data_IF_520914145113
#
_entry.id   IF_520914145113
#
_cell.length_a   1.000
_cell.length_b   1.000
_cell.length_c   1.000
_cell.angle_alpha   90.00
_cell.angle_beta   90.00
_cell.angle_gamma   90.00
#
_symmetry.space_group_name_H-M   'P 1'
#
loop_
_entity.id
_entity.type
_entity.pdbx_description
1 polymer ?
#
# COMPACT_ATOMS: atom_id res chain seq x y z
N UNK A 1 7.59 -15.56 -18.53
CA UNK A 1 7.73 -14.10 -17.43
C UNK A 1 6.94 -12.87 -17.73
N UNK A 2 6.03 -12.44 -17.40
CA UNK A 2 5.45 -11.04 -17.63
C UNK A 2 6.28 -9.50 -17.80
N UNK A 3 6.09 -9.47 -19.06
CA UNK A 3 7.25 -8.12 -18.75
C UNK A 3 6.63 -6.82 -17.94
N UNK A 4 6.07 -6.96 -16.64
CA UNK A 4 5.81 -5.91 -15.79
C UNK A 4 6.69 -6.30 -14.83
N UNK A 5 7.71 -5.00 -15.13
CA UNK A 5 8.84 -4.64 -13.94
C UNK A 5 7.98 -5.12 -12.03
N UNK A 6 6.59 -4.71 -12.39
CA UNK A 6 6.46 -4.14 -10.69
C UNK A 6 6.15 -5.30 -10.22
N UNK A 7 5.61 -6.59 -11.11
CA UNK A 7 5.39 -7.48 -11.01
C UNK A 7 6.58 -8.49 -10.17
N UNK A 8 7.86 -8.30 -10.74
CA UNK A 8 9.00 -8.67 -10.41
C UNK A 8 9.81 -8.22 -9.19
N UNK A 9 9.38 -6.86 -8.82
CA UNK A 9 9.81 -6.16 -8.09
C UNK A 9 8.85 -6.75 -6.53
N UNK A 10 7.36 -7.08 -6.74
CA UNK A 10 6.82 -7.64 -5.29
C UNK A 10 7.01 -9.04 -5.20
N UNK A 11 7.53 -9.84 -6.09
CA UNK A 11 7.98 -11.15 -6.05
C UNK A 11 9.37 -11.12 -5.67
N UNK A 12 9.93 -10.21 -5.74
CA UNK A 12 11.90 -10.04 -5.63
C UNK A 12 12.21 -9.25 -4.18
N UNK A 13 12.78 -8.92 -4.03
CA UNK A 13 13.60 -8.41 -2.72
C UNK A 13 12.12 -7.14 -1.33
N UNK A 14 11.61 -6.50 -2.91
CA UNK A 14 10.76 -5.86 -2.03
C UNK A 14 9.49 -6.51 -1.36
N UNK A 15 8.97 -7.45 -1.67
CA UNK A 15 7.87 -8.57 -1.32
C UNK A 15 8.23 -9.41 -0.13
N UNK A 16 9.74 -9.73 -0.54
CA UNK A 16 10.16 -10.47 0.78
C UNK A 16 10.92 -9.53 1.87
N UNK A 17 10.96 -7.96 1.43
CA UNK A 17 11.23 -7.22 3.11
C UNK A 17 9.69 -6.83 3.82
N UNK A 18 8.91 -6.98 2.80
CA UNK A 18 7.32 -6.52 3.70
C UNK A 18 6.90 -7.64 4.26
N UNK A 19 7.03 -9.25 3.79
CA UNK A 19 6.54 -10.38 4.72
C UNK A 19 7.45 -10.04 6.27
N UNK A 20 9.19 -10.20 6.25
CA UNK A 20 9.46 -10.01 7.12
C UNK A 20 9.58 -8.89 7.96
N UNK A 21 9.15 -7.67 7.28
CA UNK A 21 8.71 -6.69 8.48
C UNK A 21 6.89 -6.63 8.91
N UNK A 22 6.55 -7.64 8.66
CA UNK A 22 4.69 -7.47 8.14
C UNK A 22 4.31 -6.77 9.33
N UNK A 23 4.19 -7.38 10.67
CA UNK A 23 3.79 -7.04 12.06
C UNK A 23 4.12 -5.46 12.05
N UNK A 24 5.00 -4.66 11.38
CA UNK A 24 5.56 -3.14 11.44
C UNK A 24 4.69 -2.57 10.89
N UNK A 25 4.88 -2.97 9.15
CA UNK A 25 3.97 -2.38 8.15
C UNK A 25 2.38 -1.94 8.71
N UNK A 26 1.74 -3.78 9.09
CA UNK A 26 0.56 -3.33 9.36
C UNK A 26 0.32 -2.61 10.46
N UNK A 27 1.46 -2.48 11.65
CA UNK A 27 1.13 -1.40 12.78
C UNK A 27 1.19 0.09 12.05
N UNK A 28 1.83 0.61 11.38
CA UNK A 28 2.51 1.53 10.84
C UNK A 28 0.89 2.11 9.63
N UNK A 29 0.73 1.29 8.96
CA UNK A 29 -0.59 1.39 7.99
C UNK A 29 -1.82 0.94 8.59
N UNK A 30 -1.74 0.63 9.39
CA UNK A 30 -3.01 0.29 9.95
C UNK A 30 -3.97 1.32 10.15
N UNK A 31 -3.74 2.97 10.44
CA UNK A 31 -4.52 4.39 10.85
C UNK A 31 -5.06 4.71 9.26
N UNK A 32 -3.96 4.88 8.39
CA UNK A 32 -4.49 4.87 6.82
C UNK A 32 -5.93 3.60 6.22
N UNK A 33 -5.53 2.90 6.31
CA UNK A 33 -6.47 1.86 6.43
C UNK A 33 -7.85 1.71 6.79
N UNK A 34 -7.63 2.25 8.50
CA UNK A 34 -9.51 2.39 8.96
C UNK A 34 -9.74 3.65 8.40
N UNK A 35 -8.98 4.59 8.16
CA UNK A 35 -9.16 5.74 8.27
C UNK A 35 -10.59 5.90 6.45
N UNK A 36 -10.13 4.90 5.90
CA UNK A 36 -10.96 4.06 4.14
C UNK A 36 -12.16 3.47 4.74
N UNK A 37 -12.23 2.45 5.15
CA UNK A 37 -12.66 1.41 6.05
C UNK A 37 -14.19 2.09 6.93
N UNK A 38 -13.50 2.90 7.60
CA UNK A 38 -14.66 4.11 8.23
C UNK A 38 -15.65 4.63 7.45
N UNK A 39 -15.01 5.02 6.08
CA UNK A 39 -16.06 5.69 5.00
C UNK A 39 -16.90 4.89 4.25
N UNK A 40 -16.28 3.87 4.00
CA UNK A 40 -16.98 2.82 3.37
C UNK A 40 -18.35 2.17 4.13
N UNK A 41 -18.04 1.92 5.60
CA UNK A 41 -19.15 1.68 6.35
C UNK A 41 -19.77 0.25 5.78
N UNK A 42 -18.67 -1.02 6.23
CA UNK A 42 -18.85 -2.23 6.16
C UNK A 42 -19.99 -2.90 6.83
N UNK A 43 -20.70 -3.90 6.46
CA UNK A 43 -20.97 -4.24 7.32
C UNK A 43 -21.56 -6.04 7.51
N UNK A 44 -21.87 -6.40 8.03
CA UNK A 44 -21.96 -7.76 8.00
C UNK A 44 -23.04 -8.65 6.57
N UNK A 45 -22.61 -9.31 5.93
CA UNK A 45 -22.87 -9.88 4.89
C UNK A 45 -21.97 -9.48 3.52
N UNK A 46 -21.35 -7.72 3.30
CA UNK A 46 -20.43 -7.54 1.95
C UNK A 46 -19.74 -8.46 2.08
N UNK A 47 -19.62 -8.58 0.70
CA UNK A 47 -18.49 -9.12 -0.32
C UNK A 47 -17.83 -8.15 -0.54
N UNK A 48 -16.29 -8.59 -0.33
CA UNK A 48 -15.44 -7.44 -0.30
C UNK A 48 -14.12 -7.60 -0.99
N UNK A 49 -13.89 -7.24 -1.63
CA UNK A 49 -12.88 -7.42 -2.61
C UNK A 49 -11.59 -6.53 -2.15
N UNK A 50 -9.97 -7.03 -1.37
CA UNK A 50 -9.19 -5.77 -1.11
C UNK A 50 -8.03 -6.24 -2.03
N UNK A 51 -7.85 -5.11 -3.09
CA UNK A 51 -7.07 -4.60 -3.85
C UNK A 51 -5.64 -4.66 -3.67
N UNK A 52 -4.83 -5.19 -3.84
CA UNK A 52 -2.78 -5.34 -3.39
C UNK A 52 -3.15 -5.46 -1.94
N UNK A 53 -3.65 -6.72 -1.93
CA UNK A 53 -3.87 -7.09 -0.04
C UNK A 53 -2.39 -7.58 0.31
N UNK A 54 -1.45 -7.16 0.06
CA UNK A 54 0.06 -7.84 0.95
C UNK A 54 -0.18 -9.06 1.70
N UNK A 55 -0.08 -9.14 2.61
CA UNK A 55 0.29 -9.95 3.56
C UNK A 55 -0.98 -10.18 4.15
N UNK A 56 -1.83 -9.83 3.70
CA UNK A 56 -3.58 -10.21 4.08
C UNK A 56 -4.07 -9.48 5.98
N UNK A 57 -3.27 -8.26 6.43
CA UNK A 57 -3.80 -7.82 7.77
C UNK A 57 -5.32 -7.29 7.23
N UNK A 58 -5.26 -6.40 6.44
CA UNK A 58 -6.22 -5.41 6.13
C UNK A 58 -7.30 -6.49 5.46
N UNK A 59 -7.27 -7.29 4.62
CA UNK A 59 -8.36 -8.50 4.40
C UNK A 59 -8.94 -9.49 5.45
N UNK A 60 -7.88 -9.77 6.65
CA UNK A 60 -8.39 -10.27 7.87
C UNK A 60 -9.24 -9.56 9.04
N UNK A 61 -8.70 -8.19 8.63
CA UNK A 61 -9.88 -7.58 9.61
C UNK A 61 -11.26 -7.11 8.89
N UNK A 62 -11.31 -7.09 7.76
CA UNK A 62 -12.24 -6.85 6.91
C UNK A 62 -12.91 -8.42 7.06
N UNK A 63 -12.65 -9.41 6.90
CA UNK A 63 -13.52 -10.70 6.99
C UNK A 63 -13.93 -10.97 8.58
N UNK A 64 -13.71 -10.19 9.70
CA UNK A 64 -13.82 -10.27 11.02
C UNK A 64 -15.52 -9.27 11.17
N UNK A 65 -15.10 -8.47 10.19
CA UNK A 65 -16.20 -7.15 10.02
C UNK A 65 -17.72 -7.93 9.35
N UNK A 66 -17.26 -8.32 8.07
CA UNK A 66 -17.85 -8.49 7.07
C UNK A 66 -18.94 -10.11 7.71
N UNK A 67 -18.27 -11.30 8.08
CA UNK A 67 -18.94 -12.60 8.56
C UNK A 67 -20.62 -12.00 8.67
N UNK A 68 -21.24 -13.09 7.88
CA UNK A 68 -21.01 -14.31 6.89
C UNK A 68 -20.07 -13.71 5.90
N UNK A 69 -19.79 -13.45 5.22
CA UNK A 69 -19.34 -12.96 4.03
C UNK A 69 -17.93 -13.51 3.78
N UNK A 70 -17.98 -13.67 2.86
CA UNK A 70 -16.30 -13.72 2.60
C UNK A 70 -15.47 -12.38 2.18
N UNK A 71 -14.29 -12.37 2.93
CA UNK A 71 -13.51 -11.04 2.25
C UNK A 71 -12.37 -11.54 1.33
N UNK A 72 -11.98 -11.23 0.14
CA UNK A 72 -11.35 -11.57 -0.81
C UNK A 72 -9.70 -10.84 -1.20
N UNK A 73 -8.38 -10.87 -0.37
CA UNK A 73 -7.60 -10.31 -0.76
C UNK A 73 -7.13 -10.85 -2.17
N UNK A 74 -6.45 -9.83 -2.97
CA UNK A 74 -6.27 -10.56 -4.46
C UNK A 74 -4.48 -9.42 -4.08
N UNK A 75 -3.83 -10.32 -4.79
CA UNK A 75 -1.98 -9.19 -4.77
C UNK A 75 -1.41 -10.09 -6.00
N UNK A 76 -0.53 -9.62 -6.78
CA UNK A 76 0.08 -9.96 -7.78
C UNK A 76 1.88 -10.66 -7.32
N UNK A 77 1.99 -10.39 -5.69
CA UNK A 77 3.00 -11.20 -5.17
C UNK A 77 2.33 -12.59 -4.75
N UNK A 78 2.85 -13.65 -4.97
CA UNK A 78 2.67 -15.27 -4.39
C UNK A 78 3.20 -15.37 -3.03
N UNK A 79 5.02 -14.64 -3.45
CA UNK A 79 5.38 -14.75 -1.53
C UNK A 79 4.98 -14.20 -0.83
N UNK A 80 3.70 -12.58 -0.83
CA UNK A 80 3.23 -12.07 0.22
C UNK A 80 1.74 -12.64 0.46
N UNK A 81 1.15 -13.28 -0.42
CA UNK A 81 0.22 -13.98 -0.55
C UNK A 81 -0.08 -15.62 -0.17
N UNK A 82 1.55 -16.01 0.19
CA UNK A 82 1.56 -17.61 0.65
C UNK A 82 1.84 -16.89 2.70
N UNK A 83 2.19 -15.74 2.65
CA UNK A 83 2.37 -15.33 3.87
C UNK A 83 1.18 -15.05 4.35
N UNK A 84 0.30 -14.39 3.57
CA UNK A 84 -1.39 -14.09 3.88
C UNK A 84 -1.76 -15.16 4.35
N UNK A 85 -1.96 -16.28 3.80
CA UNK A 85 -2.63 -17.67 3.92
C UNK A 85 -2.09 -18.12 5.11
N UNK A 86 -0.73 -18.17 5.56
CA UNK A 86 -0.10 -18.61 6.50
C UNK A 86 -1.06 -18.34 7.88
N UNK A 87 -1.40 -16.59 7.40
CA UNK A 87 -1.64 -15.71 9.56
C UNK A 87 -3.13 -16.08 9.04
N UNK A 88 -3.88 -16.18 7.64
CA UNK A 88 -5.71 -16.76 8.28
C UNK A 88 -5.49 -17.99 8.73
N UNK A 89 -4.67 -19.02 8.11
CA UNK A 89 -4.59 -20.01 9.18
C UNK A 89 -4.66 -20.18 10.77
N UNK A 90 -3.06 -19.01 10.71
CA UNK A 90 -2.65 -19.25 12.59
C UNK A 90 -4.07 -18.23 13.32
N UNK A 91 -4.91 -17.41 12.88
CA UNK A 91 -5.71 -16.85 13.28
C UNK A 91 -7.37 -17.68 13.20
N UNK A 92 -7.19 -18.37 12.47
CA UNK A 92 -8.50 -19.70 12.44
C UNK A 92 -9.59 -18.66 11.55
N UNK A 93 -9.35 -17.99 10.91
CA UNK A 93 -10.06 -17.89 9.93
C UNK A 93 -10.54 -18.02 8.73
N UNK A 94 -11.81 -18.22 9.19
CA UNK A 94 -12.34 -19.16 7.83
C UNK A 94 -13.41 -18.68 6.63
N UNK A 95 -13.79 -17.39 6.59
CA UNK A 95 -14.09 -16.31 5.76
C UNK A 95 -13.53 -15.47 4.94
N UNK A 96 -11.72 -15.66 4.56
CA UNK A 96 -11.32 -15.06 4.04
C UNK A 96 -10.80 -16.17 2.92
N UNK A 97 -10.28 -15.58 1.66
CA UNK A 97 -9.98 -16.00 0.18
C UNK A 97 -8.66 -15.18 -0.37
N UNK A 98 -7.80 -16.02 -0.54
CA UNK A 98 -6.70 -15.04 -0.85
C UNK A 98 -5.95 -15.66 -2.45
N UNK A 99 -5.89 -14.61 -3.41
CA UNK A 99 -6.41 -14.92 -5.26
C UNK A 99 -4.68 -14.09 -5.25
N UNK A 100 -3.86 -15.02 -6.35
CA UNK A 100 -2.86 -14.51 -6.99
C UNK A 100 -4.22 -13.77 -8.36
N UNK A 101 -3.76 -12.45 -8.94
CA UNK A 101 -4.63 -11.55 -9.41
C UNK A 101 -4.01 -10.58 -9.58
N UNK A 102 -3.44 -10.14 -11.00
CA UNK A 102 -2.88 -8.61 -11.53
C UNK A 102 -4.41 -8.35 -12.42
N UNK A 103 -5.22 -7.18 -11.79
CA UNK A 103 -6.00 -6.51 -11.85
C UNK A 103 -6.52 -5.77 -13.00
N UNK A 104 -4.95 -5.33 -13.52
CA UNK A 104 -5.11 -4.74 -14.71
C UNK A 104 -5.25 -5.99 -15.81
N UNK A 105 -4.63 -7.01 -16.14
CA UNK A 105 -4.30 -8.08 -16.95
C UNK A 105 -5.76 -9.11 -16.92
N UNK A 106 -6.44 -9.18 -15.83
CA UNK A 106 -7.41 -10.66 -15.50
C UNK A 106 -8.55 -9.40 -14.67
N UNK A 107 -9.78 -9.68 -15.85
CA UNK A 107 -10.86 -8.82 -15.57
C UNK A 107 -11.64 -10.16 -14.19
N UNK A 108 -12.22 -8.82 -12.99
CA UNK A 108 -12.67 -10.26 -11.97
C UNK A 108 -13.76 -10.86 -12.45
N UNK A 109 -14.47 -11.72 -11.96
CA UNK A 109 -15.83 -11.66 -11.95
C UNK A 109 -16.71 -10.37 -11.61
N UNK A 110 -17.63 -10.29 -12.80
CA UNK A 110 -18.54 -9.37 -12.65
C UNK A 110 -19.55 -9.14 -11.74
N UNK A 111 -20.26 -8.17 -11.17
CA UNK A 111 -20.90 -7.85 -10.12
C UNK A 111 -20.94 -8.90 -9.00
N UNK A 112 -19.51 -9.42 -8.81
CA UNK A 112 -19.43 -10.20 -7.90
C UNK A 112 -19.34 -9.65 -6.58
N UNK A 113 -18.75 -8.25 -6.07
CA UNK A 113 -18.20 -7.57 -4.60
C UNK A 113 -19.39 -6.48 -4.24
N UNK A 114 -19.85 -6.14 -3.01
CA UNK A 114 -20.41 -5.38 -2.78
C UNK A 114 -19.20 -4.00 -2.66
N UNK A 115 -18.19 -4.42 -2.51
CA UNK A 115 -16.96 -3.34 -1.35
C UNK A 115 -16.02 -3.63 -2.37
N UNK A 116 -14.97 -2.44 -3.39
CA UNK A 116 -13.81 -3.18 -3.11
C UNK A 116 -13.10 -2.07 -2.48
N UNK A 117 -11.50 -2.43 -1.89
CA UNK A 117 -10.88 -1.32 -1.01
C UNK A 117 -9.34 -1.49 -1.37
N UNK A 118 -8.54 -0.69 -1.18
CA UNK A 118 -7.48 -0.71 -1.42
C UNK A 118 -6.30 0.22 -0.64
N UNK A 119 -5.38 -0.65 0.43
CA UNK A 119 -4.78 0.07 1.14
C UNK A 119 -2.86 0.45 0.70
N UNK A 120 -2.96 1.20 -0.42
CA UNK A 120 -1.81 1.98 -0.91
C UNK A 120 -1.15 0.66 -2.01
N UNK A 121 -2.32 0.21 -2.78
CA UNK A 121 -2.09 -0.95 -3.82
C UNK A 121 -1.87 -0.48 -5.11
N UNK A 122 -3.14 0.16 -5.37
CA UNK A 122 -3.70 0.86 -6.55
C UNK A 122 -2.42 1.86 -7.25
N UNK A 123 -1.85 2.55 -6.55
CA UNK A 123 -0.66 3.31 -7.02
C UNK A 123 0.17 2.74 -7.85
N UNK A 124 0.27 1.42 -7.45
CA UNK A 124 1.41 0.77 -8.53
C UNK A 124 1.03 -0.07 -9.83
N UNK A 125 -0.29 0.52 -10.33
CA UNK A 125 -0.78 0.01 -11.21
C UNK A 125 -0.16 1.29 -12.68
N UNK A 126 0.47 0.42 -13.64
CA UNK A 126 0.84 0.69 -15.12
C UNK A 126 0.31 1.23 -15.85
N UNK A 127 -1.03 0.14 -15.57
CA UNK A 127 -2.13 0.55 -16.18
C UNK A 127 -3.44 0.99 -15.89
N UNK A 128 -3.45 2.14 -15.72
CA UNK A 128 -4.46 2.52 -13.90
C UNK A 128 -6.12 2.84 -14.30
N UNK A 129 -6.19 3.01 -15.61
CA UNK A 129 -7.12 2.94 -16.52
C UNK A 129 -7.93 1.95 -16.77
N UNK A 130 -7.23 0.86 -17.46
CA UNK A 130 -7.66 -0.62 -17.37
C UNK A 130 -7.66 -1.18 -15.77
N UNK A 131 -6.99 -0.99 -14.85
CA UNK A 131 -7.10 -1.80 -13.54
C UNK A 131 -8.50 -0.97 -12.84
N UNK A 132 -8.82 -0.07 -12.94
CA UNK A 132 -10.10 0.77 -12.90
C UNK A 132 -11.09 0.70 -13.44
N UNK A 133 -11.17 0.23 -14.55
CA UNK A 133 -12.38 -0.23 -15.16
C UNK A 133 -13.06 -1.55 -14.73
N UNK A 134 -11.56 -2.55 -14.69
CA UNK A 134 -11.39 -4.12 -14.28
C UNK A 134 -12.14 -3.86 -12.50
N UNK A 135 -11.97 -3.27 -11.83
CA UNK A 135 -12.17 -3.21 -10.11
C UNK A 135 -13.93 -2.50 -10.09
N UNK A 136 -14.08 -1.79 -11.04
CA UNK A 136 -15.35 -1.05 -11.10
C UNK A 136 -16.13 -2.15 -11.59
N UNK A 137 -16.11 -3.40 -13.15
CA UNK A 137 -16.88 -4.01 -13.40
C UNK A 137 -16.76 -5.02 -12.76
N UNK A 138 -15.98 -5.40 -11.49
CA UNK A 138 -16.19 -6.55 -10.40
C UNK A 138 -17.12 -6.02 -9.31
N UNK A 139 -17.85 -5.07 -9.04
CA UNK A 139 -18.75 -4.38 -8.41
C UNK A 139 -20.33 -4.47 -8.83
N UNK A 140 -20.96 -4.51 -7.72
CA UNK A 140 -22.40 -4.57 -7.98
C UNK A 140 -23.11 -3.22 -8.29
N UNK A 141 -23.82 -2.74 -8.85
CA UNK A 141 -24.90 -1.80 -9.20
C UNK A 141 -25.03 -1.00 -7.61
N UNK A 142 -24.72 0.23 -7.07
CA UNK A 142 -24.95 0.59 -5.63
C UNK A 142 -23.75 0.61 -4.77
N UNK A 143 -22.54 -1.17 -5.52
CA UNK A 143 -21.37 -0.51 -5.32
C UNK A 143 -20.33 0.54 -4.61
N UNK A 144 -19.66 0.13 -3.85
CA UNK A 144 -18.95 1.00 -3.18
C UNK A 144 -17.31 0.51 -3.09
N UNK A 145 -16.34 1.77 -3.84
CA UNK A 145 -14.75 1.44 -3.89
C UNK A 145 -14.44 2.55 -2.84
N UNK A 146 -13.35 1.96 -2.01
CA UNK A 146 -12.27 3.15 -1.47
C UNK A 146 -11.00 2.67 -1.46
N UNK A 147 -10.05 3.88 -1.41
CA UNK A 147 -8.55 3.33 -1.32
C UNK A 147 -7.99 4.57 -0.60
N UNK A 148 -6.47 4.46 0.08
CA UNK A 148 -5.60 5.59 0.67
C UNK A 148 -4.87 5.17 -0.82
N UNK A 149 -3.77 6.63 -1.09
CA UNK A 149 -2.82 6.83 -0.95
C UNK A 149 -2.23 8.20 -1.04
N UNK A 150 -1.01 8.29 -1.35
CA UNK A 150 -0.10 9.04 -0.59
C UNK A 150 -0.47 10.36 -1.55
N UNK A 151 0.36 11.97 -1.31
CA UNK A 151 0.29 13.28 -2.07
C UNK A 151 1.43 13.28 -2.02
N UNK A 152 1.64 14.49 -2.14
CA UNK A 152 2.81 15.01 -3.15
C UNK A 152 4.23 14.55 -2.76
N UNK A 153 5.23 13.95 -3.15
CA UNK A 153 6.62 13.73 -2.21
C UNK A 153 7.37 14.56 -1.05
N UNK A 154 7.24 15.77 -1.20
CA UNK A 154 7.35 16.77 -0.50
C UNK A 154 6.71 17.13 0.95
N UNK A 155 5.01 16.51 0.60
CA UNK A 155 4.22 16.62 2.00
C UNK A 155 4.71 14.95 2.26
N UNK A 156 5.26 14.52 2.07
CA UNK A 156 5.48 12.88 3.13
C UNK A 156 6.98 12.96 3.58
N UNK A 157 7.11 13.51 4.47
CA UNK A 157 8.92 13.13 5.15
C UNK A 157 8.88 11.59 5.50
N UNK A 158 8.22 11.06 5.93
CA UNK A 158 7.84 9.75 6.47
C UNK A 158 8.85 8.79 5.37
N UNK A 159 8.71 9.39 4.17
CA UNK A 159 9.03 8.27 2.81
C UNK A 159 10.40 9.14 2.55
N UNK A 160 10.62 10.44 2.25
CA UNK A 160 11.65 11.16 1.59
C UNK A 160 12.36 11.96 2.38
N UNK A 161 12.60 11.94 3.44
CA UNK A 161 13.61 12.51 4.41
C UNK A 161 14.51 10.86 4.78
N UNK A 162 14.07 10.12 5.23
CA UNK A 162 15.07 8.84 4.96
C UNK A 162 16.07 7.93 3.95
N UNK A 163 14.98 8.42 2.45
CA UNK A 163 15.60 8.06 1.19
C UNK A 163 16.70 8.97 1.03
N UNK A 164 16.17 10.07 1.23
CA UNK A 164 17.14 11.49 0.78
C UNK A 164 18.25 12.30 1.76
N UNK A 165 18.21 11.23 2.84
CA UNK A 165 19.72 10.99 3.88
C UNK A 165 20.58 9.93 3.49
N UNK A 166 20.04 8.85 2.80
CA UNK A 166 20.91 8.07 2.63
C UNK A 166 21.62 7.70 1.26
N UNK A 167 20.49 8.71 0.39
CA UNK A 167 21.05 8.86 -1.10
C UNK A 167 22.76 9.50 -1.57
N UNK A 168 23.07 9.82 0.04
CA UNK A 168 24.61 10.69 -0.15
C UNK A 168 25.45 9.73 -0.01
N UNK A 169 24.91 7.78 0.35
CA UNK A 169 26.03 7.26 0.34
C UNK A 169 25.88 5.58 -0.47
N UNK A 170 24.55 5.93 -1.35
CA UNK A 170 24.63 4.57 -2.03
C UNK A 170 23.33 5.04 -3.30
N UNK A 171 23.47 4.17 -4.43
CA UNK A 171 23.22 4.74 -5.53
C UNK A 171 21.06 4.72 -5.46
N UNK A 172 20.66 5.76 -6.16
CA UNK A 172 19.28 5.51 -6.04
C UNK A 172 18.56 5.15 -7.60
N UNK A 173 17.63 4.86 -8.07
CA UNK A 173 17.21 4.63 -9.20
C UNK A 173 17.05 6.07 -9.49
N UNK A 174 16.21 6.63 -10.83
CA UNK A 174 15.59 7.23 -11.45
C UNK A 174 14.31 7.66 -10.90
N UNK A 175 14.18 8.99 -10.46
CA UNK A 175 12.63 9.55 -9.74
C UNK A 175 11.46 9.00 -10.81
N UNK A 176 10.66 8.21 -10.56
CA UNK A 176 9.57 8.13 -11.87
C UNK A 176 8.72 9.47 -12.12
N UNK A 177 8.43 9.12 -13.16
CA UNK A 177 7.85 10.54 -13.72
C UNK A 177 6.67 10.53 -12.72
N UNK A 178 5.42 11.80 -12.52
CA UNK A 178 4.01 11.92 -11.67
C UNK A 178 2.92 10.86 -11.92
N UNK A 179 3.00 10.07 -13.36
CA UNK A 179 2.31 9.43 -13.41
C UNK A 179 2.71 7.97 -13.78
N UNK A 180 4.05 7.49 -13.51
CA UNK A 180 4.32 6.26 -13.51
C UNK A 180 4.32 5.28 -12.10
N UNK A 181 4.41 4.25 -11.78
CA UNK A 181 3.74 3.32 -10.88
C UNK A 181 5.09 3.96 -9.89
N UNK A 182 4.71 4.72 -8.78
CA UNK A 182 5.11 4.47 -7.70
C UNK A 182 4.53 5.08 -6.33
N UNK A 183 4.69 5.23 -4.91
CA UNK A 183 3.74 5.43 -3.88
C UNK A 183 3.41 6.85 -4.10
N UNK A 184 3.77 7.93 -5.10
CA UNK A 184 3.17 9.05 -5.73
C UNK A 184 2.50 9.57 -6.93
N UNK A 185 1.92 7.72 -8.07
CA UNK A 185 1.91 8.26 -8.80
C UNK A 185 0.39 8.48 -9.06
N UNK A 186 -0.27 8.74 -7.56
CA UNK A 186 -1.65 9.00 -7.77
C UNK A 186 -1.31 10.41 -6.50
N UNK A 187 -0.57 10.88 -6.41
CA UNK A 187 -1.13 12.32 -6.02
C UNK A 187 -1.57 13.56 -6.28
N UNK A 188 -2.00 13.82 -7.60
CA UNK A 188 -3.00 14.43 -8.20
C UNK A 188 -4.69 14.54 -8.00
N UNK A 189 -5.52 14.83 -7.07
CA UNK A 189 -6.57 14.45 -6.85
C UNK A 189 -7.71 15.03 -7.79
N UNK A 190 -7.01 15.64 -8.96
CA UNK A 190 -7.53 15.71 -10.28
C UNK A 190 -7.47 14.60 -11.31
N UNK A 191 -6.02 14.17 -11.24
CA UNK A 191 -5.87 12.97 -11.48
C UNK A 191 -6.44 11.61 -11.41
N UNK A 192 -6.93 11.31 -10.36
CA UNK A 192 -7.79 10.76 -9.22
C UNK A 192 -9.25 10.47 -9.89
N UNK A 193 -9.63 11.62 -9.86
CA UNK A 193 -11.24 11.93 -10.44
C UNK A 193 -11.30 12.10 -11.68
N UNK A 194 -9.97 12.41 -12.70
CA UNK A 194 -10.35 11.67 -13.99
C UNK A 194 -10.57 9.98 -14.14
N UNK A 195 -9.38 9.37 -13.61
CA UNK A 195 -9.27 7.83 -13.59
C UNK A 195 -10.48 7.40 -13.49
N UNK A 196 -11.09 7.90 -12.72
CA UNK A 196 -12.21 7.30 -11.77
C UNK A 196 -13.25 7.12 -12.66
N UNK A 197 -14.04 8.88 -12.53
CA UNK A 197 -14.77 8.98 -13.65
C UNK A 197 -14.64 8.40 -15.20
N UNK A 198 -13.44 7.85 -15.63
CA UNK A 198 -13.26 7.57 -16.98
C UNK A 198 -13.82 5.87 -16.52
N UNK A 199 -13.21 5.19 -15.57
CA UNK A 199 -13.65 3.74 -15.45
C UNK A 199 -15.65 4.14 -15.28
N UNK A 200 -16.09 4.94 -15.02
CA UNK A 200 -17.08 4.59 -14.83
C UNK A 200 -17.58 5.03 -13.42
N UNK A 201 -17.01 5.25 -12.41
CA UNK A 201 -17.10 5.46 -11.02
C UNK A 201 -18.10 7.00 -11.06
N UNK A 202 -19.25 6.93 -9.88
CA UNK A 202 -19.63 8.19 -9.50
C UNK A 202 -19.63 9.17 -8.28
N UNK A 203 -20.05 9.77 -7.84
CA UNK A 203 -19.78 10.38 -6.47
C UNK A 203 -18.31 10.69 -5.75
N UNK A 204 -17.58 11.08 -6.70
CA UNK A 204 -16.05 10.82 -6.60
C UNK A 204 -15.89 11.54 -5.12
N UNK A 205 -15.15 11.35 -3.93
CA UNK A 205 -14.65 11.99 -2.90
C UNK A 205 -13.24 12.17 -2.94
N UNK A 206 -12.45 12.71 -2.82
CA UNK A 206 -11.11 12.89 -2.50
C UNK A 206 -10.73 13.83 -1.36
N UNK A 207 -10.54 13.34 -0.30
CA UNK A 207 -10.28 14.04 0.83
C UNK A 207 -9.10 13.71 1.37
N UNK A 208 -8.47 14.83 2.54
CA UNK A 208 -7.14 14.34 3.08
C UNK A 208 -7.65 13.30 3.98
N UNK A 209 -6.42 12.65 4.34
CA UNK A 209 -6.54 11.35 5.11
C UNK A 209 -5.80 11.48 6.62
N UNK A 210 -4.95 10.93 7.24
CA UNK A 210 -4.36 10.61 8.05
C UNK A 210 -2.88 11.42 8.08
N UNK A 211 -2.55 12.18 8.65
CA UNK A 211 -1.23 13.05 8.49
C UNK A 211 -0.15 12.78 8.73
N UNK A 212 0.56 11.44 9.59
CA UNK A 212 1.54 10.81 10.48
C UNK A 212 1.27 9.50 10.47
N UNK A 213 2.83 9.42 10.25
CA UNK A 213 3.00 7.52 10.31
C UNK A 213 3.24 7.37 11.80
N UNK A 214 3.32 6.25 12.43
CA UNK A 214 4.44 5.70 13.29
C UNK A 214 5.69 5.01 13.43
N UNK A 215 6.64 5.13 12.94
CA UNK A 215 7.89 4.04 12.33
C UNK A 215 8.09 3.37 13.33
N UNK A 216 7.78 3.50 14.50
CA UNK A 216 8.23 2.36 15.66
C UNK A 216 8.73 3.13 16.71
N UNK A 217 9.17 2.24 17.97
CA UNK A 217 10.12 2.59 19.15
C UNK A 217 11.71 3.95 18.87
N UNK A 218 11.57 4.75 19.01
CA UNK A 218 12.58 5.15 19.06
C UNK A 218 13.62 5.02 19.95
N UNK A 219 13.97 3.48 20.41
CA UNK A 219 14.55 2.58 21.00
C UNK A 219 15.45 1.08 19.88
N UNK A 220 14.60 1.53 18.77
CA UNK A 220 15.20 0.92 17.78
C UNK A 220 15.03 2.03 16.72
N UNK A 221 15.76 2.94 16.95
CA UNK A 221 15.29 4.23 15.74
C UNK A 221 16.39 3.91 14.48
N UNK A 222 17.74 3.05 14.40
CA UNK A 222 18.63 2.39 13.42
C UNK A 222 17.68 1.08 12.82
N UNK A 223 16.99 0.36 13.45
CA UNK A 223 16.39 -0.46 12.84
C UNK A 223 14.76 0.06 11.96
N UNK A 224 14.91 1.29 12.56
CA UNK A 224 13.30 2.14 12.05
C UNK A 224 13.85 2.70 10.59
N UNK A 225 15.28 3.00 10.63
CA UNK A 225 15.87 3.82 9.39
C UNK A 225 16.10 2.61 8.22
N UNK A 226 17.08 1.90 8.72
CA UNK A 226 17.20 0.65 7.96
C UNK A 226 15.59 0.01 7.15
N UNK A 227 14.90 0.02 7.92
CA UNK A 227 13.26 -0.59 7.45
C UNK A 227 12.89 0.67 6.10
N UNK A 228 12.88 2.10 6.43
CA UNK A 228 12.71 3.01 5.59
C UNK A 228 13.31 2.92 3.72
N UNK A 229 14.58 2.91 4.33
CA UNK A 229 15.55 2.26 2.72
C UNK A 229 15.15 0.77 2.53
N UNK A 230 15.14 -0.03 2.99
CA UNK A 230 14.98 -1.29 2.42
C UNK A 230 13.60 -1.46 1.96
N UNK A 231 12.64 -0.77 2.07
CA UNK A 231 11.31 -0.87 1.79
C UNK A 231 10.40 0.15 0.83
N UNK A 232 11.66 0.97 0.50
CA UNK A 232 12.05 2.20 -0.57
C UNK A 232 12.16 1.51 -2.11
N UNK A 233 11.16 1.59 -3.43
CA UNK A 233 11.48 0.56 -3.99
C UNK A 233 12.74 1.50 -5.14
N UNK A 234 13.15 2.60 -4.67
CA UNK A 234 13.76 3.71 -5.45
C UNK A 234 15.46 3.85 -4.72
N UNK A 235 15.48 2.98 -3.61
CA UNK A 235 16.91 3.20 -3.19
C UNK A 235 17.58 1.73 -2.90
N UNK A 236 16.17 0.93 -2.36
CA UNK A 236 16.52 -0.33 -1.87
C UNK A 236 17.59 -1.38 -2.84
N UNK A 237 17.54 -1.21 -4.05
CA UNK A 237 18.58 -1.71 -4.88
C UNK A 237 19.94 -1.45 -5.07
N UNK A 238 20.20 -0.29 -4.76
CA UNK A 238 21.72 0.40 -4.79
C UNK A 238 21.83 0.08 -3.14
N UNK A 239 21.56 0.30 -2.01
CA UNK A 239 20.90 -0.04 -0.51
C UNK A 239 21.77 -1.36 -0.97
N UNK A 240 21.07 -2.40 -1.39
CA UNK A 240 21.54 -3.90 -1.45
C UNK A 240 22.84 -4.15 -2.05
N UNK A 241 23.10 -3.03 -2.86
CA UNK A 241 24.98 -3.54 -4.21
C UNK A 241 25.72 -2.66 -2.91
N UNK A 242 25.41 -2.27 -2.41
CA UNK A 242 26.37 -0.74 -1.72
C UNK A 242 27.51 -1.82 -0.96
N UNK A 243 28.79 -0.87 -0.48
CA UNK A 243 29.45 -1.99 0.14
C UNK A 243 29.01 -1.80 1.75
N UNK A 244 29.56 -2.55 2.57
CA UNK A 244 29.14 -2.97 4.12
C UNK A 244 29.23 -1.02 4.71
N UNK A 245 30.31 -0.49 4.53
CA UNK A 245 30.56 0.62 4.75
C UNK A 245 29.31 2.00 4.27
N UNK A 246 28.77 1.85 3.46
CA UNK A 246 28.54 2.62 2.67
C UNK A 246 26.96 2.45 3.05
N UNK A 247 26.42 0.83 2.89
CA UNK A 247 25.31 0.92 3.71
C UNK A 247 25.11 1.04 5.40
N UNK A 248 26.34 1.18 6.19
CA UNK A 248 26.34 1.70 7.40
C UNK A 248 25.80 3.20 7.65
N UNK A 249 27.15 4.01 6.36
CA UNK A 249 26.71 5.78 6.64
C UNK A 249 25.20 5.76 6.03
N UNK A 250 24.72 5.28 5.38
CA UNK A 250 23.22 5.47 4.89
C UNK A 250 22.54 5.26 5.90
N UNK A 251 22.37 4.10 6.50
CA UNK A 251 21.48 4.12 7.51
C UNK A 251 22.08 5.27 8.71
N UNK A 252 23.03 5.37 9.02
CA UNK A 252 23.34 6.34 10.28
C UNK A 252 22.79 7.44 10.11
N UNK A 253 22.77 8.16 8.48
CA UNK A 253 22.20 9.31 8.21
C UNK A 253 20.90 9.46 8.03
N UNK A 254 19.87 8.20 8.07
CA UNK A 254 19.22 8.49 7.73
C UNK A 254 18.58 8.01 9.54
N UNK A 255 19.14 7.55 10.45
CA UNK A 255 18.87 7.59 11.82
C UNK A 255 18.85 8.90 12.53
N UNK A 256 20.21 9.78 11.95
CA UNK A 256 20.36 11.25 12.53
C UNK A 256 19.26 11.64 11.95
N UNK A 257 18.63 11.69 10.49
CA UNK A 257 17.31 12.46 10.78
C UNK A 257 16.03 12.15 11.06
N UNK A 258 16.20 10.98 11.44
CA UNK A 258 14.74 10.65 11.77
C UNK A 258 14.84 10.79 13.31
N UNK A 259 15.82 10.98 14.04
CA UNK A 259 15.97 11.43 15.37
C UNK A 259 15.47 12.63 16.13
N UNK A 260 15.05 13.38 15.09
CA UNK A 260 14.88 14.98 15.19
C UNK A 260 12.62 14.81 15.41
N UNK A 261 12.27 13.46 14.92
CA UNK A 261 11.05 13.29 15.10
C UNK A 261 10.58 12.10 16.06
N UNK A 262 11.27 12.58 16.97
CA UNK A 262 11.07 11.40 18.12
C UNK A 262 9.82 11.91 19.17
N UNK A 263 8.57 11.37 19.22
CA UNK A 263 7.36 12.16 20.31
C UNK A 263 7.02 11.14 21.32
N UNK A 264 7.26 11.41 22.18
CA UNK A 264 7.15 10.45 23.29
C UNK A 264 7.35 9.05 23.65
N UNK A 265 8.85 8.72 22.82
CA UNK A 265 9.70 7.62 22.51
C UNK A 265 9.29 6.75 21.51
N UNK A 266 8.33 7.60 20.30
CA UNK A 266 8.31 6.77 19.38
C UNK A 266 8.63 7.90 18.38
N UNK A 267 9.20 6.84 16.87
CA UNK A 267 9.52 8.08 16.12
C UNK A 267 7.98 8.52 14.73
N UNK A 268 7.64 9.72 14.69
CA UNK A 268 6.38 9.63 14.05
C UNK A 268 6.95 10.97 13.41
N UNK A 269 6.51 10.72 12.04
CA UNK A 269 7.00 11.48 10.76
C UNK A 269 5.63 11.72 10.19
N UNK A 270 5.36 13.14 9.65
CA UNK A 270 4.23 13.21 8.17
C UNK A 270 3.99 12.97 7.18
N UNK A 271 2.85 12.55 6.91
CA UNK A 271 2.49 11.50 5.97
C UNK A 271 1.27 12.25 5.08
N UNK A 272 1.09 12.50 4.08
CA UNK A 272 0.06 13.36 3.70
C UNK A 272 -0.44 12.51 2.62
N UNK A 273 -2.00 12.07 2.88
CA UNK A 273 -2.40 11.43 2.30
C UNK A 273 -4.20 11.46 1.45
N UNK A 274 -4.31 10.74 0.53
CA UNK A 274 -5.92 10.58 -0.04
C UNK A 274 -6.41 9.36 0.69
N UNK A 275 -7.56 10.03 0.80
CA UNK A 275 -8.87 9.28 1.19
C UNK A 275 -9.69 9.36 0.03
N UNK A 276 -9.67 8.19 -0.49
CA UNK A 276 -10.60 8.31 -1.83
C UNK A 276 -11.34 7.17 -1.78
N UNK A 277 -13.22 7.49 -1.77
CA UNK A 277 -14.30 7.08 -2.16
C UNK A 277 -15.26 6.98 -3.64
N UNK A 278 -15.65 6.39 -4.13
CA UNK A 278 -16.61 6.47 -5.10
C UNK A 278 -17.76 5.32 -5.15
N UNK A 279 -18.83 5.67 -5.74
CA UNK A 279 -19.94 4.60 -6.04
C UNK A 279 -19.72 3.82 -7.58
N UNK A 280 -20.34 2.37 -7.96
CA UNK A 280 -21.24 2.57 -8.87
C UNK A 280 -22.35 2.75 -9.19
N UNK A 281 -23.02 3.57 -10.47
CA UNK A 281 -24.43 3.85 -10.46
C UNK A 281 -25.15 2.90 -10.88
#
# INVERSE_FOLDING_TARGET
MTDNPQVDAWNGESGRAWVEHADHFDRMLAPFGGAVLGRLGLRPGDRVVDIGCGVGATTLSIASIVAPATAVGVDVSVTMLDAARTRAAATGCSNVEFRHHDVQEEPMEAASFDLAFSRFGVMFFPEPDRAFANIRQSLVSGGRFGFVCFQRPSDNPMIMLPVMAAAAHVDVLATPGPTEPSPFSLADPDRIRSLLGSAGFADVVVEPGPSSGDLGSADDLEGAARRAIEQNPGIAPGFAAASQPDRAAAVAAATETMSRHIVAGRVVMGAATWVVTAHVS
#
